data_IF_377186484625
#
_entry.id   IF_377186484625
#
_cell.length_a   1.000
_cell.length_b   1.000
_cell.length_c   1.000
_cell.angle_alpha   90.00
_cell.angle_beta   90.00
_cell.angle_gamma   90.00
#
_symmetry.space_group_name_H-M   'P 1'
#
loop_
_entity.id
_entity.type
_entity.pdbx_description
1 polymer ?
#
# COMPACT_ATOMS: atom_id res chain seq x y z
N UNK A 1 6.84 -17.79 0.57
CA UNK A 1 8.25 -16.78 -0.48
C UNK A 1 7.73 -16.68 -1.70
N UNK A 2 6.99 -16.77 -2.64
CA UNK A 2 6.85 -17.00 -4.02
C UNK A 2 6.30 -15.61 -4.04
N UNK A 3 5.41 -15.04 -3.07
CA UNK A 3 4.35 -13.66 -3.18
C UNK A 3 5.43 -13.06 -3.28
N UNK A 4 6.18 -12.76 -1.96
CA UNK A 4 7.15 -11.86 -1.94
C UNK A 4 8.38 -11.30 -2.84
N UNK A 5 8.90 -12.26 -3.58
CA UNK A 5 9.48 -12.62 -4.76
C UNK A 5 9.12 -11.76 -6.05
N UNK A 6 7.84 -12.34 -6.33
CA UNK A 6 7.23 -11.50 -7.29
C UNK A 6 6.95 -9.92 -7.09
N UNK A 7 6.55 -9.99 -6.01
CA UNK A 7 6.74 -8.44 -5.75
C UNK A 7 7.76 -7.83 -5.79
N UNK A 8 8.98 -8.38 -5.39
CA UNK A 8 10.48 -7.59 -5.48
C UNK A 8 10.47 -7.46 -7.10
N UNK A 9 10.47 -8.58 -7.57
CA UNK A 9 10.37 -8.87 -9.23
C UNK A 9 9.80 -7.72 -9.98
N UNK A 10 8.48 -6.93 -9.62
CA UNK A 10 7.41 -5.91 -10.00
C UNK A 10 7.92 -4.74 -9.37
N UNK A 11 8.35 -4.46 -8.69
CA UNK A 11 8.96 -3.73 -8.06
C UNK A 11 10.84 -2.98 -8.88
N UNK A 12 10.94 -3.84 -9.11
CA UNK A 12 12.33 -3.32 -10.09
C UNK A 12 12.57 -3.66 -11.24
N UNK A 13 11.22 -3.72 -12.00
CA UNK A 13 10.98 -3.64 -13.22
C UNK A 13 10.42 -2.04 -13.68
N UNK A 14 11.83 -1.77 -14.77
CA UNK A 14 12.03 -0.96 -15.50
C UNK A 14 11.04 -0.62 -16.02
N UNK A 15 9.56 -0.04 -16.40
CA UNK A 15 8.81 0.34 -17.66
C UNK A 15 9.31 0.94 -18.80
N UNK A 16 10.41 1.93 -19.01
CA UNK A 16 11.18 2.41 -20.02
C UNK A 16 11.23 0.84 -20.91
N UNK A 17 12.30 0.22 -20.55
CA UNK A 17 13.06 -1.05 -21.41
C UNK A 17 11.38 -1.98 -21.65
N UNK A 18 10.32 -1.82 -20.76
CA UNK A 18 9.58 -2.59 -21.15
C UNK A 18 8.79 -2.28 -22.58
N UNK A 19 8.62 -0.56 -22.69
CA UNK A 19 7.89 0.32 -23.66
C UNK A 19 8.71 -0.02 -24.89
N UNK A 20 9.78 0.02 -24.59
CA UNK A 20 10.82 0.68 -25.91
C UNK A 20 10.84 -0.99 -27.01
N UNK A 21 10.69 -1.66 -26.25
CA UNK A 21 10.48 -3.09 -26.74
C UNK A 21 9.06 -3.74 -27.77
N UNK A 22 8.11 -3.16 -27.31
CA UNK A 22 6.82 -3.41 -27.19
C UNK A 22 6.27 -3.08 -28.60
N UNK A 23 5.57 -4.13 -29.16
CA UNK A 23 4.63 -3.82 -30.65
C UNK A 23 3.61 -2.95 -30.28
N UNK A 24 2.96 -3.23 -29.00
CA UNK A 24 1.67 -2.22 -28.50
C UNK A 24 1.91 -2.03 -27.11
N UNK A 25 2.75 -0.49 -26.91
CA UNK A 25 3.03 -0.06 -25.70
C UNK A 25 1.73 0.33 -24.56
N UNK A 26 1.01 0.76 -25.07
CA UNK A 26 -0.55 1.05 -24.53
C UNK A 26 -0.87 -0.42 -23.78
N UNK A 27 -1.24 -1.31 -24.61
CA UNK A 27 -1.75 -3.03 -23.89
C UNK A 27 -0.45 -3.33 -22.89
N UNK A 28 0.43 -3.28 -22.79
CA UNK A 28 1.33 -3.75 -22.34
C UNK A 28 1.91 -3.16 -20.88
N UNK A 29 1.46 -1.94 -20.96
CA UNK A 29 1.35 -0.93 -20.15
C UNK A 29 0.13 -0.96 -18.70
N UNK A 30 -0.68 -1.38 -19.35
CA UNK A 30 -2.11 -1.75 -18.92
C UNK A 30 -2.28 -2.79 -18.44
N UNK A 31 -0.97 -3.79 -18.79
CA UNK A 31 -1.28 -5.51 -18.45
C UNK A 31 -0.27 -5.51 -17.22
N UNK A 32 0.54 -4.43 -17.19
CA UNK A 32 2.00 -4.65 -16.13
C UNK A 32 0.87 -3.91 -14.78
N UNK A 33 0.02 -2.81 -15.12
CA UNK A 33 -0.40 -1.71 -13.94
C UNK A 33 -1.44 -2.74 -13.52
N UNK A 34 -2.06 -3.84 -14.33
CA UNK A 34 -3.31 -4.73 -13.72
C UNK A 34 -2.37 -5.60 -12.98
N UNK A 35 -1.17 -6.04 -13.10
CA UNK A 35 -0.36 -7.18 -12.38
C UNK A 35 0.17 -6.48 -11.44
N UNK A 36 0.43 -5.53 -11.07
CA UNK A 36 0.10 -4.67 -9.81
C UNK A 36 -0.44 -4.69 -8.98
N UNK A 37 -1.95 -4.33 -9.63
CA UNK A 37 -2.83 -4.06 -8.46
C UNK A 37 -3.48 -5.51 -8.19
N UNK A 38 -3.03 -6.43 -8.94
CA UNK A 38 -3.81 -7.93 -8.57
C UNK A 38 -2.55 -8.15 -7.44
N UNK A 39 -1.28 -8.35 -7.87
CA UNK A 39 -0.46 -8.37 -6.46
C UNK A 39 -0.24 -7.59 -5.02
N UNK A 40 -1.07 -6.07 -5.24
CA UNK A 40 -1.47 -5.24 -4.43
C UNK A 40 -2.83 -6.23 -3.55
N UNK A 41 -3.49 -6.32 -4.20
CA UNK A 41 -5.08 -6.87 -3.61
C UNK A 41 -4.63 -8.39 -3.24
N UNK A 42 -3.81 -9.45 -3.68
CA UNK A 42 -2.60 -10.52 -2.80
C UNK A 42 -2.45 -10.18 -1.73
N UNK A 43 -1.37 -9.18 -1.56
CA UNK A 43 -0.32 -8.83 -0.20
C UNK A 43 -1.33 -8.09 0.76
N UNK A 44 -2.18 -7.63 0.40
CA UNK A 44 -3.31 -7.21 1.57
C UNK A 44 -4.59 -7.78 1.71
N UNK A 45 -5.09 -9.25 1.12
CA UNK A 45 -5.53 -10.12 1.58
C UNK A 45 -4.67 -10.93 2.68
N UNK A 46 -3.58 -10.79 2.11
CA UNK A 46 -2.41 -11.66 3.02
C UNK A 46 -1.88 -11.15 5.08
N UNK A 47 -1.97 -9.64 4.26
CA UNK A 47 -1.97 -8.68 5.54
C UNK A 47 -3.16 -8.95 6.55
N UNK A 48 -4.08 -8.75 5.70
CA UNK A 48 -5.52 -8.87 7.10
C UNK A 48 -5.58 -10.47 7.72
N UNK A 49 -5.38 -11.61 7.18
CA UNK A 49 -5.04 -12.88 7.13
C UNK A 49 -4.02 -13.15 8.45
N UNK A 50 -2.88 -12.71 8.05
CA UNK A 50 -1.83 -12.23 9.19
C UNK A 50 -2.13 -11.69 10.70
N UNK A 51 -2.84 -10.18 10.19
CA UNK A 51 -3.34 -9.81 11.69
C UNK A 51 -4.32 -10.66 12.33
N UNK A 52 -5.11 -10.67 11.46
CA UNK A 52 -6.18 -11.66 12.16
C UNK A 52 -5.59 -13.04 12.83
N UNK A 53 -5.07 -13.36 12.34
CA UNK A 53 -4.25 -14.54 13.36
C UNK A 53 -3.17 -14.47 14.81
N UNK A 54 -2.55 -12.91 14.41
CA UNK A 54 -1.96 -12.48 15.21
C UNK A 54 -2.91 -11.86 16.39
N UNK A 55 -4.50 -11.77 16.21
CA UNK A 55 -4.91 -10.78 17.41
C UNK A 55 -5.39 -12.45 18.26
N UNK A 56 -5.87 -13.37 17.21
CA UNK A 56 -6.03 -14.87 17.63
C UNK A 56 -5.39 -15.37 19.01
N UNK A 57 -3.72 -15.76 18.31
CA UNK A 57 -2.46 -15.95 19.37
C UNK A 57 -2.66 -14.94 20.40
N UNK A 58 -2.85 -13.31 20.59
CA UNK A 58 -2.98 -12.59 21.73
C UNK A 58 -4.25 -12.96 22.58
N UNK A 59 -4.95 -13.74 21.97
CA UNK A 59 -6.41 -13.76 22.39
C UNK A 59 -5.91 -15.19 23.32
N UNK A 60 -5.51 -16.43 22.67
CA UNK A 60 -4.94 -17.25 23.28
C UNK A 60 -4.45 -17.24 24.43
N UNK A 61 -3.19 -16.27 23.85
CA UNK A 61 -2.04 -16.20 24.67
C UNK A 61 -3.03 -15.67 26.50
N UNK A 62 -3.97 -14.56 26.38
CA UNK A 62 -4.67 -14.37 27.45
C UNK A 62 -5.69 -15.02 28.42
N UNK A 63 -6.28 -16.24 27.53
CA UNK A 63 -6.47 -17.05 27.96
C UNK A 63 -6.52 -17.99 28.95
N UNK A 64 -4.98 -18.57 28.17
CA UNK A 64 -4.07 -19.12 29.18
C UNK A 64 -3.41 -18.72 30.42
N UNK A 65 -3.01 -17.42 30.30
CA UNK A 65 -2.79 -16.45 31.30
C UNK A 65 -3.60 -16.58 32.47
N UNK A 66 -5.25 -16.07 31.98
CA UNK A 66 -6.19 -16.11 33.13
C UNK A 66 -6.32 -17.67 34.01
N UNK A 67 -6.43 -18.42 33.39
CA UNK A 67 -6.24 -19.84 33.98
C UNK A 67 -5.25 -20.60 34.43
N UNK A 68 -3.67 -19.92 34.12
CA UNK A 68 -2.60 -19.91 34.91
C UNK A 68 -2.97 -19.79 36.30
N UNK A 69 -3.68 -18.00 36.28
CA UNK A 69 -3.66 -17.39 37.18
C UNK A 69 -4.99 -18.17 38.30
N UNK A 70 -5.93 -19.20 37.41
CA UNK A 70 -7.15 -18.89 38.20
C UNK A 70 -6.08 -20.28 39.04
N UNK A 71 -5.71 -21.86 38.31
CA UNK A 71 -5.34 -22.53 38.91
C UNK A 71 -4.13 -22.02 40.11
N UNK A 72 -3.38 -20.97 39.79
CA UNK A 72 -2.59 -20.92 40.74
C UNK A 72 -3.55 -20.64 42.24
N UNK A 73 -4.49 -19.80 42.10
CA UNK A 73 -5.31 -19.42 43.39
C UNK A 73 -5.99 -20.53 43.80
N UNK A 74 -6.16 -21.48 43.13
CA UNK A 74 -7.00 -22.92 43.30
C UNK A 74 -5.42 -23.90 43.92
N UNK A 75 -4.75 -23.90 43.80
CA UNK A 75 -3.37 -24.16 45.02
C UNK A 75 -3.22 -23.81 45.93
N UNK A 76 -3.22 -22.35 46.07
CA UNK A 76 -3.50 -21.55 47.09
C UNK A 76 -4.46 -22.00 48.28
N UNK A 77 -5.72 -22.14 47.92
CA UNK A 77 -6.81 -22.68 48.40
C UNK A 77 -6.61 -24.26 49.48
N UNK A 78 -6.12 -25.03 48.03
CA UNK A 78 -5.56 -26.15 48.53
C UNK A 78 -4.67 -26.30 49.80
N UNK A 79 -3.75 -25.53 49.64
CA UNK A 79 -2.65 -24.91 50.71
C UNK A 79 -3.17 -24.58 52.43
N UNK A 80 -4.49 -24.04 51.84
CA UNK A 80 -4.90 -23.13 53.48
C UNK A 80 -5.78 -24.46 54.35
N UNK A 81 -6.45 -25.28 53.38
CA UNK A 81 -7.04 -26.73 53.67
C UNK A 81 -6.26 -27.66 54.13
N UNK A 82 -4.49 -28.26 53.89
CA UNK A 82 -3.78 -28.93 54.48
C UNK A 82 -4.13 -29.66 53.49
N UNK A 83 -4.37 -29.77 52.27
CA UNK A 83 -4.69 -30.86 51.34
C UNK A 83 -3.09 -30.81 49.89
N UNK A 84 -2.05 -31.12 50.50
CA UNK A 84 -1.00 -31.28 49.63
C UNK A 84 -0.72 -31.80 48.17
N UNK A 85 -1.68 -32.37 48.49
CA UNK A 85 -1.59 -33.51 46.68
C UNK A 85 -2.35 -32.71 45.92
N UNK A 86 -3.61 -32.24 46.42
CA UNK A 86 -4.49 -31.08 45.42
C UNK A 86 -3.63 -29.83 45.13
N UNK A 87 -3.19 -29.59 46.10
CA UNK A 87 -2.61 -28.56 46.07
C UNK A 87 -1.26 -28.90 44.58
N UNK A 88 -0.24 -29.80 44.81
CA UNK A 88 0.49 -30.29 44.03
C UNK A 88 -0.23 -30.38 42.42
N UNK A 89 -1.43 -30.98 42.64
CA UNK A 89 -2.19 -31.27 41.14
C UNK A 89 -2.27 -30.14 40.64
N UNK A 90 -3.16 -28.86 41.44
CA UNK A 90 -3.49 -27.70 40.80
C UNK A 90 -2.11 -26.96 40.07
N UNK A 91 -0.78 -26.99 40.68
CA UNK A 91 0.11 -26.32 40.76
C UNK A 91 0.89 -26.88 38.74
N UNK A 92 0.55 -28.34 38.89
CA UNK A 92 1.22 -29.20 37.40
C UNK A 92 0.22 -28.46 36.44
N UNK A 93 -1.06 -28.16 36.74
CA UNK A 93 -2.09 -27.44 35.79
C UNK A 93 -1.50 -25.63 35.60
N UNK A 94 -1.70 -25.39 36.47
CA UNK A 94 -1.02 -23.94 36.12
C UNK A 94 0.52 -23.68 35.45
N UNK A 95 1.53 -25.15 35.73
CA UNK A 95 2.85 -25.02 34.65
C UNK A 95 2.04 -25.16 33.68
N UNK A 96 1.24 -26.01 33.29
CA UNK A 96 1.08 -26.71 31.96
C UNK A 96 0.36 -25.20 31.72
N UNK A 97 -0.43 -24.44 31.80
CA UNK A 97 -0.69 -23.00 30.98
C UNK A 97 0.19 -22.13 31.10
N UNK A 98 1.43 -21.77 32.06
CA UNK A 98 2.49 -21.33 31.48
C UNK A 98 3.05 -21.66 30.73
N UNK A 99 3.39 -22.57 30.54
CA UNK A 99 3.65 -23.24 29.07
C UNK A 99 3.29 -22.42 27.75
N UNK A 100 1.96 -22.80 28.27
CA UNK A 100 1.14 -22.92 27.09
C UNK A 100 1.56 -21.44 26.76
N UNK A 101 1.18 -20.19 27.60
CA UNK A 101 1.75 -18.92 27.69
C UNK A 101 2.83 -18.54 27.00
N UNK A 102 3.78 -19.23 27.41
CA UNK A 102 5.23 -18.55 26.77
C UNK A 102 5.39 -19.17 25.39
N UNK A 103 4.73 -20.62 25.27
CA UNK A 103 5.00 -20.56 23.73
C UNK A 103 4.09 -19.82 22.49
N UNK A 104 2.78 -19.39 23.28
CA UNK A 104 1.81 -18.21 22.07
C UNK A 104 2.55 -17.40 21.74
N UNK A 105 3.60 -16.58 23.25
CA UNK A 105 4.02 -15.47 23.10
C UNK A 105 5.38 -15.16 22.30
N UNK A 106 6.34 -16.82 21.88
CA UNK A 106 7.17 -16.94 21.12
C UNK A 106 6.53 -16.91 19.82
N UNK A 107 5.01 -17.20 19.35
CA UNK A 107 4.66 -17.38 18.27
C UNK A 107 3.65 -16.01 17.62
N UNK A 108 3.43 -15.01 18.91
CA UNK A 108 2.91 -13.39 19.12
C UNK A 108 4.22 -13.31 17.99
N UNK A 109 5.52 -12.90 18.76
CA UNK A 109 6.63 -12.87 18.02
C UNK A 109 6.63 -12.80 16.60
N UNK A 110 6.80 -13.89 16.18
CA UNK A 110 7.13 -14.43 14.77
C UNK A 110 5.98 -13.83 13.85
N UNK A 111 4.76 -14.27 14.19
CA UNK A 111 3.68 -12.98 13.61
C UNK A 111 3.39 -11.86 13.15
N UNK A 112 4.32 -10.97 14.63
CA UNK A 112 4.13 -9.71 14.52
C UNK A 112 5.27 -9.39 13.70
N UNK A 113 6.45 -9.64 13.28
CA UNK A 113 7.53 -9.60 11.90
C UNK A 113 7.25 -10.29 10.63
N UNK A 114 6.18 -11.08 10.67
CA UNK A 114 5.54 -11.24 9.50
C UNK A 114 4.58 -10.79 9.19
N UNK A 115 3.55 -9.91 10.13
CA UNK A 115 2.87 -9.20 9.65
C UNK A 115 3.34 -7.21 9.27
N UNK A 116 4.24 -7.38 10.11
CA UNK A 116 5.33 -5.98 9.10
C UNK A 116 6.04 -5.88 8.44
N UNK A 117 6.41 -7.26 7.91
CA UNK A 117 7.35 -7.58 5.96
C UNK A 117 5.85 -7.23 5.17
N UNK A 118 4.68 -7.68 5.69
CA UNK A 118 3.97 -7.89 4.59
C UNK A 118 3.34 -5.75 4.29
N UNK A 119 3.27 -5.33 5.43
CA UNK A 119 2.77 -4.26 5.62
C UNK A 119 4.15 -3.03 4.50
N UNK A 120 5.30 -3.30 5.03
CA UNK A 120 6.42 -3.18 4.45
C UNK A 120 5.87 -2.91 2.75
N UNK A 121 5.85 -4.70 2.59
CA UNK A 121 5.30 -5.07 0.85
C UNK A 121 4.59 -3.77 0.51
N UNK A 122 3.25 -4.06 1.18
CA UNK A 122 2.36 -2.81 0.85
C UNK A 122 2.23 -1.65 0.53
N UNK A 123 3.04 -0.92 1.28
CA UNK A 123 3.58 0.21 1.22
C UNK A 123 4.78 0.23 -0.10
N UNK A 124 5.32 -0.02 -0.32
CA UNK A 124 6.03 -0.70 -1.85
C UNK A 124 5.42 -0.34 -2.98
N UNK A 125 4.19 -1.65 -2.89
CA UNK A 125 3.47 -1.60 -3.65
C UNK A 125 2.90 -0.55 -4.49
N UNK A 126 2.48 0.02 -3.25
CA UNK A 126 1.47 1.48 -3.53
C UNK A 126 2.14 2.54 -4.33
N UNK A 127 2.79 2.65 -3.48
CA UNK A 127 4.39 3.53 -4.54
C UNK A 127 4.53 3.09 -5.75
N UNK A 128 4.64 2.25 -6.02
CA UNK A 128 4.92 1.12 -7.25
C UNK A 128 3.88 1.49 -8.59
N UNK A 129 2.57 1.19 -7.77
CA UNK A 129 1.01 1.53 -8.31
C UNK A 129 1.11 2.82 -8.93
N UNK A 130 1.22 4.08 -8.04
CA UNK A 130 1.18 5.16 -8.27
C UNK A 130 2.08 5.52 -9.51
N UNK A 131 3.75 5.32 -9.16
CA UNK A 131 4.81 5.73 -10.07
C UNK A 131 3.98 4.72 -11.48
N UNK A 132 3.66 3.64 -11.49
CA UNK A 132 3.45 3.05 -12.76
C UNK A 132 2.05 3.47 -13.59
N UNK A 133 0.87 4.10 -12.76
CA UNK A 133 0.19 4.82 -13.63
C UNK A 133 0.74 5.99 -14.28
N UNK A 134 1.10 6.85 -13.74
CA UNK A 134 1.71 8.18 -13.95
C UNK A 134 2.87 8.17 -15.13
N UNK A 135 3.47 6.68 -15.02
CA UNK A 135 4.40 6.82 -16.28
C UNK A 135 3.50 6.27 -17.36
N UNK A 136 2.39 5.62 -17.07
CA UNK A 136 1.72 4.86 -18.32
C UNK A 136 1.08 6.00 -19.13
N UNK A 137 0.61 6.76 -18.07
CA UNK A 137 -0.24 7.89 -18.80
C UNK A 137 0.45 8.82 -19.73
N UNK A 138 1.87 9.03 -18.99
CA UNK A 138 2.68 9.98 -19.83
C UNK A 138 3.17 9.72 -21.22
N UNK A 139 3.56 8.03 -21.48
CA UNK A 139 3.55 7.12 -22.03
C UNK A 139 2.68 7.01 -23.43
N UNK A 140 1.49 6.86 -22.92
CA UNK A 140 0.32 6.43 -23.76
C UNK A 140 0.40 7.63 -24.76
N UNK A 141 0.18 9.18 -23.76
CA UNK A 141 0.02 9.96 -24.38
C UNK A 141 1.09 10.67 -25.71
N UNK A 142 2.48 10.35 -25.44
CA UNK A 142 3.42 10.40 -26.02
C UNK A 142 3.63 9.84 -27.70
N UNK A 143 2.86 8.15 -27.15
CA UNK A 143 2.88 6.64 -28.46
C UNK A 143 1.84 7.76 -28.91
N UNK A 144 0.49 8.05 -28.58
CA UNK A 144 -0.25 8.78 -29.36
C UNK A 144 -0.02 9.66 -30.41
N UNK A 145 0.28 10.91 -29.87
CA UNK A 145 1.23 12.20 -30.34
C UNK A 145 1.95 11.24 -31.49
N UNK A 146 2.78 10.59 -31.48
CA UNK A 146 3.61 10.41 -32.43
C UNK A 146 2.93 9.58 -33.56
N UNK A 147 2.07 7.99 -33.02
CA UNK A 147 1.46 7.70 -33.94
C UNK A 147 0.59 8.65 -34.78
N UNK A 148 0.03 9.88 -34.43
CA UNK A 148 -0.62 10.86 -34.90
C UNK A 148 0.09 12.04 -35.87
N UNK A 149 1.25 12.38 -35.68
CA UNK A 149 2.35 12.65 -36.71
C UNK A 149 2.60 11.96 -37.42
N UNK A 150 3.21 10.74 -37.76
CA UNK A 150 3.03 9.90 -38.25
C UNK A 150 2.27 9.51 -39.47
N UNK A 151 0.92 9.75 -39.39
CA UNK A 151 0.19 9.38 -40.42
C UNK A 151 -0.62 10.83 -40.90
N UNK A 152 0.12 11.95 -39.96
CA UNK A 152 -0.12 12.95 -40.75
C UNK A 152 1.14 13.06 -41.90
N UNK A 153 2.25 12.84 -41.56
CA UNK A 153 3.68 12.44 -42.68
C UNK A 153 3.01 11.73 -43.65
N UNK A 154 2.34 10.62 -43.04
CA UNK A 154 1.81 10.01 -44.71
C UNK A 154 0.68 10.23 -45.36
N UNK A 155 0.02 11.23 -44.72
CA UNK A 155 -1.09 11.85 -45.24
C UNK A 155 -0.42 12.61 -46.30
N UNK A 156 0.20 12.98 -46.88
CA UNK A 156 1.43 14.46 -46.95
C UNK A 156 1.94 14.00 -48.25
N UNK A 157 2.38 12.84 -48.15
CA UNK A 157 3.20 11.53 -49.11
C UNK A 157 2.22 11.26 -50.24
N UNK A 158 1.40 11.04 -50.17
CA UNK A 158 0.29 10.47 -51.18
C UNK A 158 -0.38 11.51 -51.94
N UNK A 159 -0.05 11.74 -53.46
CA UNK A 159 -0.26 12.63 -54.23
C UNK A 159 -1.05 12.46 -54.89
N UNK A 160 -2.45 13.29 -54.50
CA UNK A 160 -4.06 13.37 -55.03
C UNK A 160 -4.47 13.32 -53.80
N UNK A 161 -4.37 13.80 -52.64
CA UNK A 161 -5.37 13.44 -51.39
C UNK A 161 -5.77 15.04 -51.01
N UNK A 162 -6.80 15.96 -51.71
CA UNK A 162 -7.18 17.42 -52.08
C UNK A 162 -7.20 18.14 -50.33
N UNK A 163 -6.73 19.24 -50.07
CA UNK A 163 -6.66 20.27 -48.89
C UNK A 163 -7.55 19.84 -48.14
N UNK A 164 -9.07 19.31 -48.06
CA UNK A 164 -9.85 19.89 -47.56
C UNK A 164 -10.39 18.53 -46.57
N UNK A 165 -9.33 17.59 -46.25
CA UNK A 165 -9.35 16.86 -44.97
C UNK A 165 -7.82 16.81 -44.52
N UNK A 166 -7.00 18.01 -44.67
CA UNK A 166 -5.95 18.18 -44.30
C UNK A 166 -6.14 19.42 -43.09
N UNK A 167 -7.23 20.39 -43.92
CA UNK A 167 -7.76 21.40 -42.82
C UNK A 167 -8.50 20.96 -41.79
N UNK A 168 -9.22 19.47 -42.09
CA UNK A 168 -10.16 19.04 -41.04
C UNK A 168 -9.10 18.45 -39.87
N UNK A 169 -8.36 17.56 -40.42
CA UNK A 169 -7.33 17.47 -39.22
C UNK A 169 -6.58 18.04 -38.66
N UNK A 170 -6.16 19.44 -39.19
CA UNK A 170 -5.31 20.62 -38.45
C UNK A 170 -5.96 20.94 -37.70
N UNK A 171 -7.20 21.32 -37.48
CA UNK A 171 -8.66 21.38 -36.96
C UNK A 171 -8.69 21.14 -35.48
N UNK A 172 -8.96 18.80 -35.56
CA UNK A 172 -8.76 18.21 -34.73
C UNK A 172 -7.95 17.92 -34.09
N UNK A 173 -6.41 18.45 -34.49
CA UNK A 173 -5.37 18.34 -34.21
C UNK A 173 -4.80 19.74 -33.08
N UNK A 174 -5.22 20.76 -33.90
CA UNK A 174 -5.06 22.25 -32.77
C UNK A 174 -6.34 22.03 -31.74
N UNK A 175 -7.80 21.09 -31.92
CA UNK A 175 -8.14 21.34 -30.70
C UNK A 175 -8.07 20.32 -29.60
N UNK A 176 -7.60 19.40 -30.07
CA UNK A 176 -6.62 18.47 -29.01
C UNK A 176 -5.42 19.13 -28.18
N UNK A 177 -4.63 19.47 -29.21
CA UNK A 177 -3.62 20.75 -28.95
C UNK A 177 -4.09 21.63 -27.39
N UNK A 178 -5.36 22.40 -27.96
CA UNK A 178 -5.67 23.11 -27.30
C UNK A 178 -5.82 22.73 -25.94
N UNK A 179 -7.00 20.81 -26.00
CA UNK A 179 -7.23 20.90 -25.23
C UNK A 179 -6.43 19.88 -23.81
N UNK A 180 -5.18 19.40 -25.00
CA UNK A 180 -4.20 18.70 -24.03
C UNK A 180 -3.11 20.39 -23.15
N UNK A 181 -3.17 21.29 -23.74
CA UNK A 181 -2.78 22.69 -23.27
C UNK A 181 -3.36 23.56 -21.82
N UNK A 182 -4.56 23.38 -22.04
CA UNK A 182 -5.95 23.38 -21.05
C UNK A 182 -5.58 22.43 -19.89
N UNK A 183 -5.85 21.13 -20.05
CA UNK A 183 -5.48 19.94 -18.96
C UNK A 183 -4.43 20.29 -18.45
N UNK A 184 -3.03 20.54 -19.45
CA UNK A 184 -2.20 20.54 -18.64
C UNK A 184 -1.60 21.98 -17.73
N UNK A 185 -2.42 23.66 -18.05
CA UNK A 185 -2.67 24.84 -17.57
C UNK A 185 -3.72 24.19 -16.27
N UNK A 186 -4.34 23.67 -16.12
CA UNK A 186 -5.16 22.96 -15.13
C UNK A 186 -4.76 21.62 -13.98
N UNK A 187 -3.67 21.01 -14.66
CA UNK A 187 -2.72 20.17 -13.81
C UNK A 187 -1.47 20.70 -13.47
N UNK A 188 -1.01 22.27 -13.87
CA UNK A 188 0.33 22.55 -13.86
C UNK A 188 0.78 23.87 -13.08
N UNK A 189 -0.54 24.39 -12.38
CA UNK A 189 -1.02 25.31 -11.88
C UNK A 189 -1.76 25.37 -10.29
N UNK A 190 -1.45 24.30 -9.75
CA UNK A 190 -2.15 24.02 -8.55
C UNK A 190 -1.46 25.26 -7.36
N UNK A 191 -1.38 26.61 -7.92
CA UNK A 191 -1.06 27.34 -6.90
C UNK A 191 -2.24 27.23 -5.52
N UNK A 192 -3.23 27.18 -5.76
CA UNK A 192 -4.57 26.99 -5.11
C UNK A 192 -3.76 25.82 -4.15
N UNK A 193 -3.51 24.54 -4.61
CA UNK A 193 -3.32 23.90 -3.54
C UNK A 193 -2.17 23.74 -3.00
N UNK A 194 -1.00 24.46 -3.22
CA UNK A 194 -0.15 24.98 -2.74
C UNK A 194 -0.12 25.50 -1.75
N UNK A 195 -0.72 26.81 -1.97
CA UNK A 195 -1.74 27.89 -1.06
C UNK A 195 -2.42 27.07 0.05
N UNK A 196 -2.91 26.38 -0.20
CA UNK A 196 -3.88 25.45 0.90
C UNK A 196 -3.04 24.47 1.77
N UNK A 197 -2.26 23.89 0.92
CA UNK A 197 -1.01 23.23 1.96
C UNK A 197 -0.33 23.99 3.19
N UNK A 198 0.21 25.00 2.12
CA UNK A 198 0.92 26.20 3.14
C UNK A 198 -0.11 26.80 4.13
N UNK A 199 -1.31 26.93 3.96
CA UNK A 199 -2.33 27.56 5.50
C UNK A 199 -2.51 26.49 5.50
N UNK A 200 -2.18 25.33 5.34
CA UNK A 200 -2.82 23.71 6.48
C UNK A 200 -1.31 23.52 7.51
N UNK A 201 -0.58 23.79 6.45
CA UNK A 201 0.54 23.80 7.81
C UNK A 201 1.10 24.74 9.02
N UNK A 202 0.93 26.12 8.25
CA UNK A 202 0.06 27.18 8.99
C UNK A 202 -0.35 27.24 10.53
N UNK A 203 -1.57 26.78 9.73
CA UNK A 203 -2.91 26.14 10.90
C UNK A 203 -2.54 24.92 12.14
N UNK A 204 -1.61 24.22 11.84
CA UNK A 204 -0.93 23.11 12.43
C UNK A 204 0.06 23.68 13.20
N UNK A 205 0.91 24.29 12.64
CA UNK A 205 1.96 25.06 13.60
C UNK A 205 1.41 25.96 14.77
N UNK A 206 0.04 27.00 14.31
CA UNK A 206 -0.23 27.87 15.06
C UNK A 206 -1.18 27.09 16.69
N UNK A 207 -1.42 25.83 15.86
CA UNK A 207 -2.22 24.31 17.04
C UNK A 207 -1.28 24.22 18.10
N UNK A 208 -0.05 23.39 17.00
CA UNK A 208 1.06 23.24 17.88
C UNK A 208 1.96 23.97 19.42
N UNK A 209 1.49 25.06 18.97
CA UNK A 209 2.16 26.56 19.34
C UNK A 209 1.33 26.49 20.64
N UNK A 210 -0.15 26.56 20.38
CA UNK A 210 -0.96 26.94 21.50
C UNK A 210 -1.15 25.82 22.27
N UNK A 211 -1.19 24.32 21.84
CA UNK A 211 -0.97 23.14 22.91
C UNK A 211 0.09 23.38 23.51
N UNK A 212 1.61 23.98 23.23
CA UNK A 212 2.75 24.04 23.90
C UNK A 212 2.23 25.20 24.75
N UNK A 213 1.87 26.36 24.59
CA UNK A 213 1.96 27.13 25.49
C UNK A 213 1.19 26.75 26.51
N UNK A 214 -0.49 25.69 26.46
CA UNK A 214 -1.37 25.90 27.57
C UNK A 214 -0.51 24.37 28.80
N UNK A 215 0.47 23.63 27.90
CA UNK A 215 1.10 22.73 28.66
C UNK A 215 2.07 23.62 29.38
N UNK A 216 2.61 24.99 28.84
CA UNK A 216 3.74 25.36 29.94
C UNK A 216 3.03 26.55 30.99
N UNK A 217 1.73 26.97 30.77
CA UNK A 217 0.59 27.69 31.85
C UNK A 217 -0.02 26.14 33.11
N UNK A 218 0.30 24.96 32.73
CA UNK A 218 -0.54 24.04 33.49
C UNK A 218 0.70 23.14 34.22
N UNK A 219 1.96 23.54 34.17
CA UNK A 219 3.01 23.27 34.80
C UNK A 219 3.74 24.38 35.85
#
# INVERSE_FOLDING_TARGET
MALLDRVATLVRANLNDLVDRAENPEKMLKQVILDIENQFVQVKTQAAIALADLHLLQKRKKENAEKHTEWMRKAELAVEKKDDELARAALERAMSFQQLTESFEEQIVDQEAQVELLKSALKKLEVKLAEARGKAELLIAQHRRSRALNRAADARQTPGGENRTFERMRSKIAGEEALGKAKSELLGDDIDGRFHTLEREQKIDALLQEIKARKRLSA
#
